data_IF_119305978428
#
_entry.id   IF_119305978428
#
_cell.length_a   1.000
_cell.length_b   1.000
_cell.length_c   1.000
_cell.angle_alpha   90.00
_cell.angle_beta   90.00
_cell.angle_gamma   90.00
#
_symmetry.space_group_name_H-M   'P 1'
#
loop_
_entity.id
_entity.type
_entity.pdbx_description
1 polymer ?
#
# COMPACT_ATOMS: atom_id res chain seq x y z
N UNK A 1 -29.50 18.76 16.40
CA UNK A 1 -28.00 19.46 16.81
C UNK A 1 -27.38 19.93 14.84
N UNK A 2 -26.75 21.22 14.82
CA UNK A 2 -26.66 21.69 13.23
C UNK A 2 -25.31 21.33 13.31
N UNK A 3 -24.83 20.18 12.16
CA UNK A 3 -23.68 19.51 12.08
C UNK A 3 -22.58 21.00 11.74
N UNK A 4 -21.81 21.17 12.28
CA UNK A 4 -20.52 22.23 11.97
C UNK A 4 -20.20 21.92 9.90
N UNK A 5 -20.26 22.78 9.27
CA UNK A 5 -20.27 22.96 7.54
C UNK A 5 -18.58 23.00 7.70
N UNK A 6 -18.27 21.77 7.58
CA UNK A 6 -16.40 22.53 7.16
C UNK A 6 -16.74 22.20 5.66
N UNK A 7 -15.80 23.22 5.56
CA UNK A 7 -15.52 23.62 3.65
C UNK A 7 -14.56 22.33 3.38
N UNK A 8 -15.02 21.63 2.43
CA UNK A 8 -13.57 21.03 1.93
C UNK A 8 -12.69 20.83 1.53
N UNK A 9 -11.51 20.86 1.67
CA UNK A 9 -10.19 20.92 1.08
C UNK A 9 -10.07 20.58 -0.04
N UNK A 10 -9.67 21.54 -0.77
CA UNK A 10 -8.52 21.27 -2.27
C UNK A 10 -8.01 19.94 -2.05
N UNK A 11 -7.56 19.09 -3.16
CA UNK A 11 -7.43 18.04 -3.77
C UNK A 11 -5.91 18.70 -3.79
N UNK A 12 -4.54 18.05 -3.75
CA UNK A 12 -3.48 17.84 -3.47
C UNK A 12 -2.11 17.56 -4.79
N UNK A 13 -1.67 18.02 -5.54
CA UNK A 13 -1.21 17.38 -6.58
C UNK A 13 0.20 17.81 -6.13
N UNK A 14 1.46 16.73 -5.81
CA UNK A 14 2.77 16.45 -5.81
C UNK A 14 3.22 15.92 -6.50
N UNK A 15 3.67 16.71 -8.03
CA UNK A 15 4.25 15.50 -9.09
C UNK A 15 3.32 14.81 -9.77
N UNK A 16 4.20 13.16 -9.49
CA UNK A 16 3.11 12.02 -10.12
C UNK A 16 2.18 11.73 -9.09
N UNK A 17 2.11 12.28 -8.20
CA UNK A 17 0.84 11.95 -6.93
C UNK A 17 -0.03 12.78 -7.02
N UNK A 18 -1.63 12.69 -7.16
CA UNK A 18 -2.78 12.86 -6.96
C UNK A 18 -3.45 12.46 -5.54
N UNK A 19 -3.77 13.36 -4.70
CA UNK A 19 -3.69 13.35 -3.11
C UNK A 19 -5.36 14.04 -3.23
N UNK A 20 -6.56 13.27 -2.63
CA UNK A 20 -7.83 13.56 -2.90
C UNK A 20 -8.85 13.11 -1.50
N UNK A 21 -9.88 13.66 -1.17
CA UNK A 21 -10.65 13.01 0.09
C UNK A 21 -11.75 12.48 -1.09
N UNK A 22 -11.40 11.71 0.09
CA UNK A 22 -12.52 10.56 -0.56
C UNK A 22 -13.87 10.01 0.59
N UNK A 23 -13.98 10.88 1.91
CA UNK A 23 -15.11 10.76 3.38
C UNK A 23 -15.14 12.40 3.49
N UNK A 24 -16.13 12.41 3.94
CA UNK A 24 -15.83 13.60 4.87
C UNK A 24 -15.85 13.92 6.04
N UNK A 25 -15.68 14.93 6.94
CA UNK A 25 -14.51 14.66 8.31
C UNK A 25 -15.02 13.75 9.72
N UNK A 26 -14.45 13.21 9.80
CA UNK A 26 -14.64 12.81 11.43
C UNK A 26 -14.43 13.43 12.37
N UNK A 27 -14.95 12.88 13.42
CA UNK A 27 -15.06 13.55 15.19
C UNK A 27 -13.86 14.69 15.36
N UNK A 28 -12.92 14.06 15.08
CA UNK A 28 -11.76 15.38 15.01
C UNK A 28 -11.52 16.40 13.99
N UNK A 29 -12.48 16.41 13.23
CA UNK A 29 -12.42 17.26 12.13
C UNK A 29 -11.59 16.64 10.92
N UNK A 30 -11.07 15.63 11.11
CA UNK A 30 -10.27 15.03 9.80
C UNK A 30 -10.64 14.46 8.79
N UNK A 31 -10.10 14.58 7.49
CA UNK A 31 -10.86 13.98 6.47
C UNK A 31 -9.99 12.80 6.36
N UNK A 32 -11.06 12.01 5.54
CA UNK A 32 -10.55 10.61 4.59
C UNK A 32 -9.78 10.50 3.21
N UNK A 33 -8.37 10.77 3.31
CA UNK A 33 -7.60 11.09 1.91
C UNK A 33 -7.08 9.91 1.42
N UNK A 34 -7.15 10.27 -0.13
CA UNK A 34 -6.32 8.99 -1.12
C UNK A 34 -5.44 9.54 -1.65
N UNK A 35 -4.04 9.29 -1.80
CA UNK A 35 -3.18 9.38 -2.37
C UNK A 35 -3.41 8.13 -3.47
N UNK A 36 -2.93 8.79 -4.90
CA UNK A 36 -2.86 8.07 -6.38
C UNK A 36 -1.87 8.27 -7.15
N UNK A 37 -0.50 7.03 -7.61
CA UNK A 37 0.24 7.47 -8.24
C UNK A 37 -0.18 7.74 -10.22
N UNK A 38 0.74 8.01 -10.66
CA UNK A 38 0.57 7.88 -12.28
C UNK A 38 -0.29 6.96 -13.01
N UNK A 39 0.43 5.77 -12.40
CA UNK A 39 -0.55 4.37 -12.75
C UNK A 39 -2.02 4.51 -12.35
N UNK A 40 -2.61 5.13 -11.42
CA UNK A 40 -3.75 5.37 -10.68
C UNK A 40 -4.08 4.31 -9.57
N UNK A 41 -2.66 3.84 -9.10
CA UNK A 41 -2.45 2.91 -7.68
C UNK A 41 -2.73 3.93 -6.70
N UNK A 42 -3.44 3.25 -5.62
CA UNK A 42 -3.48 3.91 -4.26
C UNK A 42 -2.31 3.64 -3.59
N UNK A 43 -1.74 4.18 -3.63
CA UNK A 43 -0.49 4.07 -2.85
C UNK A 43 -0.44 4.51 -1.22
N UNK A 44 -1.72 5.02 -1.08
CA UNK A 44 -1.66 5.57 0.56
C UNK A 44 -3.06 6.27 0.52
N UNK A 45 -3.60 5.77 1.89
CA UNK A 45 -5.39 6.35 2.55
C UNK A 45 -4.97 6.65 3.80
N UNK A 46 -5.58 7.53 4.10
CA UNK A 46 -5.71 7.94 5.62
C UNK A 46 -6.16 8.91 6.17
N UNK A 47 -7.00 8.77 7.38
CA UNK A 47 -7.98 10.21 8.50
C UNK A 47 -6.44 11.00 8.54
N UNK A 48 -6.47 12.73 7.71
CA UNK A 48 -5.62 13.22 8.08
C UNK A 48 -6.12 14.84 7.75
N UNK A 49 -5.27 15.83 8.48
CA UNK A 49 -5.43 17.23 7.99
C UNK A 49 -5.01 17.79 6.63
N UNK A 50 -5.34 18.21 5.89
CA UNK A 50 -4.76 18.78 4.50
C UNK A 50 -3.08 18.89 4.40
N UNK A 51 -2.54 19.21 5.71
CA UNK A 51 -0.91 19.64 5.66
C UNK A 51 -0.41 18.08 6.21
N UNK A 52 -0.78 17.29 7.17
CA UNK A 52 -0.75 16.34 7.39
C UNK A 52 -0.65 14.94 5.88
N UNK A 53 -1.68 15.29 5.05
CA UNK A 53 -1.56 14.32 3.91
C UNK A 53 -0.99 14.73 3.08
N UNK A 54 -0.74 16.17 2.69
CA UNK A 54 0.65 16.85 2.11
C UNK A 54 1.82 15.84 1.96
N UNK A 55 2.14 16.24 3.57
CA UNK A 55 3.46 15.73 3.82
C UNK A 55 3.67 14.41 4.03
N UNK A 56 2.25 13.36 4.08
CA UNK A 56 2.34 11.49 3.48
C UNK A 56 2.90 11.69 2.20
N UNK A 57 1.79 11.90 1.11
CA UNK A 57 2.30 12.40 -0.09
C UNK A 57 3.66 12.65 -0.53
N UNK A 58 4.42 13.66 0.42
CA UNK A 58 5.62 13.81 0.20
C UNK A 58 6.53 12.88 0.59
N UNK A 59 6.44 12.12 1.37
CA UNK A 59 7.15 11.28 2.13
C UNK A 59 7.19 10.26 0.91
N UNK A 60 5.78 9.46 0.51
CA UNK A 60 5.75 8.88 -0.47
C UNK A 60 6.75 9.46 -1.59
N UNK A 61 6.65 10.34 -2.10
CA UNK A 61 7.12 10.66 -3.05
C UNK A 61 8.98 10.37 -2.60
N UNK A 62 9.38 10.55 -1.84
CA UNK A 62 10.71 10.62 -1.84
C UNK A 62 11.33 9.24 -1.13
N UNK A 63 10.34 8.47 -1.29
CA UNK A 63 10.71 6.84 -0.81
C UNK A 63 11.00 6.27 -2.12
N UNK A 64 12.41 6.08 -2.65
CA UNK A 64 13.01 5.39 -3.36
C UNK A 64 11.85 4.61 -3.71
N UNK A 65 10.89 4.35 -5.14
CA UNK A 65 10.11 3.31 -5.59
C UNK A 65 10.71 2.37 -5.12
N UNK A 66 10.54 1.15 -4.27
CA UNK A 66 11.30 0.22 -4.02
C UNK A 66 11.06 -0.71 -5.46
N UNK A 67 11.89 -0.74 -6.69
CA UNK A 67 11.95 -1.12 -8.03
C UNK A 67 11.53 -2.54 -7.55
N UNK A 68 10.67 -2.79 -8.65
CA UNK A 68 9.78 -3.95 -8.91
C UNK A 68 11.45 -5.07 -9.68
N UNK A 69 12.17 -5.00 -9.08
CA UNK A 69 13.47 -5.23 -9.56
C UNK A 69 14.20 -5.77 -8.46
N UNK A 70 13.55 -6.37 -7.88
CA UNK A 70 13.52 -7.58 -7.05
C UNK A 70 13.52 -8.53 -8.03
N UNK A 71 13.57 -8.59 -9.51
CA UNK A 71 13.85 -9.49 -10.27
C UNK A 71 14.69 -10.67 -9.59
N UNK A 72 14.85 -10.97 -8.53
CA UNK A 72 15.97 -11.61 -8.03
C UNK A 72 15.69 -13.07 -8.23
N UNK A 73 15.59 -14.01 -9.20
CA UNK A 73 15.76 -15.37 -9.59
C UNK A 73 14.30 -15.89 -9.55
N UNK A 74 13.40 -15.65 -10.10
CA UNK A 74 12.71 -16.65 -10.37
C UNK A 74 12.93 -17.37 -11.54
N UNK A 75 14.00 -17.29 -12.48
CA UNK A 75 14.68 -18.76 -12.86
C UNK A 75 14.18 -19.92 -12.59
N UNK A 76 14.18 -20.31 -11.06
CA UNK A 76 14.41 -21.70 -10.75
C UNK A 76 12.76 -22.35 -9.87
N UNK A 77 12.12 -20.93 -9.97
CA UNK A 77 10.84 -21.52 -9.57
C UNK A 77 9.88 -22.53 -10.00
N UNK A 78 9.92 -23.76 -9.21
CA UNK A 78 9.38 -24.84 -10.00
C UNK A 78 7.65 -24.94 -10.16
N UNK A 79 7.27 -24.42 -8.54
CA UNK A 79 5.96 -24.39 -7.86
C UNK A 79 5.35 -22.99 -7.61
N UNK A 80 3.88 -22.96 -7.02
CA UNK A 80 3.74 -21.55 -6.53
C UNK A 80 4.13 -21.99 -5.30
N UNK A 81 4.46 -22.64 -4.54
CA UNK A 81 4.74 -22.42 -2.93
C UNK A 81 5.91 -21.66 -3.02
N UNK A 82 7.23 -22.06 -4.31
CA UNK A 82 8.27 -21.42 -3.79
C UNK A 82 8.20 -19.90 -4.89
N UNK A 83 7.53 -19.66 -5.80
CA UNK A 83 7.26 -18.14 -5.67
C UNK A 83 6.77 -17.46 -4.37
N UNK A 84 5.62 -18.21 -3.77
CA UNK A 84 5.20 -17.42 -2.46
C UNK A 84 6.32 -17.38 -1.00
N UNK A 85 7.01 -18.49 -1.12
CA UNK A 85 8.33 -18.43 -0.62
C UNK A 85 9.19 -17.31 -0.51
N UNK A 86 9.28 -16.95 -2.15
CA UNK A 86 10.58 -16.10 -2.35
C UNK A 86 9.97 -14.68 -2.32
N UNK A 87 8.53 -14.40 -2.61
CA UNK A 87 7.93 -13.34 -2.35
C UNK A 87 7.70 -12.65 -0.75
N UNK A 88 7.49 -13.87 -0.03
CA UNK A 88 7.38 -13.51 1.96
C UNK A 88 8.95 -13.00 2.38
N UNK A 89 9.92 -13.46 1.81
CA UNK A 89 11.09 -13.41 1.91
C UNK A 89 11.70 -11.91 1.95
N UNK A 90 11.19 -11.20 0.61
CA UNK A 90 11.24 -9.78 0.21
C UNK A 90 10.38 -8.91 1.21
N UNK A 91 9.12 -9.94 1.71
CA UNK A 91 8.51 -9.05 2.56
C UNK A 91 8.70 -8.47 4.10
N UNK A 92 9.25 -9.83 4.34
CA UNK A 92 9.52 -10.13 5.80
C UNK A 92 11.03 -8.71 6.21
N UNK A 93 11.74 -8.89 5.08
CA UNK A 93 12.61 -7.81 4.89
C UNK A 93 12.22 -6.42 5.16
N UNK A 94 11.30 -6.15 4.69
CA UNK A 94 11.05 -4.78 4.41
C UNK A 94 10.77 -4.21 5.98
N UNK A 95 10.99 -2.89 5.92
CA UNK A 95 11.30 -1.81 7.18
C UNK A 95 9.73 -1.27 7.47
N UNK A 96 9.52 -0.98 6.27
CA UNK A 96 8.32 -0.08 6.44
C UNK A 96 7.11 -0.57 6.50
N UNK A 97 6.59 -1.77 6.06
CA UNK A 97 5.56 -2.20 6.84
C UNK A 97 5.36 -2.45 8.20
N UNK A 98 4.19 -2.54 9.02
CA UNK A 98 4.19 -2.85 10.03
C UNK A 98 3.61 -4.18 10.47
N UNK A 99 4.05 -4.82 12.15
CA UNK A 99 4.48 -6.06 12.08
C UNK A 99 2.27 -6.56 11.88
N UNK A 100 1.57 -6.11 12.00
CA UNK A 100 0.21 -6.26 11.94
C UNK A 100 -0.16 -6.73 10.56
N UNK A 101 -0.07 -5.65 9.38
CA UNK A 101 0.37 -6.00 8.20
C UNK A 101 0.92 -7.15 7.78
N UNK A 102 2.10 -7.68 8.45
CA UNK A 102 3.06 -8.55 7.96
C UNK A 102 2.22 -10.11 8.53
N UNK A 103 1.89 -10.44 9.54
CA UNK A 103 1.03 -11.01 10.30
C UNK A 103 0.04 -11.38 9.27
N UNK A 104 -1.32 -10.55 8.92
CA UNK A 104 -2.07 -10.52 7.87
C UNK A 104 -1.59 -11.45 6.65
N UNK A 105 -0.72 -10.74 6.19
CA UNK A 105 0.29 -11.74 4.77
C UNK A 105 0.67 -13.00 5.17
N UNK A 106 0.98 -13.29 6.33
CA UNK A 106 1.39 -15.11 6.61
C UNK A 106 0.12 -15.57 6.70
N UNK A 107 -0.84 -15.56 7.60
CA UNK A 107 -2.01 -15.49 7.57
C UNK A 107 -2.77 -16.37 6.03
N UNK A 108 -2.91 -15.19 5.28
CA UNK A 108 -3.04 -15.39 3.93
C UNK A 108 -1.98 -16.72 2.88
N UNK A 109 -0.51 -16.20 2.73
CA UNK A 109 0.16 -17.17 2.50
C UNK A 109 0.02 -18.53 3.18
N UNK A 110 0.05 -18.90 4.11
CA UNK A 110 -0.31 -20.41 4.50
C UNK A 110 -1.49 -20.80 3.78
N UNK A 111 -2.57 -20.01 3.83
CA UNK A 111 -3.61 -20.66 2.91
C UNK A 111 -3.56 -20.96 1.54
N UNK A 112 -2.70 -19.86 1.03
CA UNK A 112 -2.38 -19.91 -0.36
C UNK A 112 -1.29 -21.51 -0.85
N UNK A 113 -0.40 -21.69 -0.09
CA UNK A 113 0.29 -22.61 0.14
C UNK A 113 0.41 -23.92 0.19
N UNK A 114 -1.13 -23.77 1.09
CA UNK A 114 -1.75 -25.17 1.72
C UNK A 114 -2.48 -25.60 0.12
N UNK A 115 -2.88 -24.77 -0.12
CA UNK A 115 -3.77 -25.12 -1.83
C UNK A 115 -3.53 -25.03 -2.98
N UNK A 116 -2.49 -24.20 -3.19
CA UNK A 116 -1.79 -23.99 -4.51
C UNK A 116 -0.31 -24.22 -4.38
N UNK A 117 0.28 -24.72 -3.16
CA UNK A 117 1.49 -24.72 -2.95
C UNK A 117 2.23 -25.69 -3.89
N UNK A 118 2.25 -26.57 -4.18
CA UNK A 118 2.33 -27.92 -5.46
C UNK A 118 2.14 -27.73 -6.96
N UNK A 119 0.81 -26.27 -7.42
CA UNK A 119 0.83 -25.96 -8.81
C UNK A 119 1.79 -25.76 -9.33
N UNK A 120 2.17 -26.70 -10.50
CA UNK A 120 3.67 -25.84 -11.29
C UNK A 120 3.02 -24.37 -11.51
N UNK A 121 4.11 -23.48 -11.25
CA UNK A 121 4.65 -22.54 -12.13
C UNK A 121 5.36 -22.58 -13.50
N UNK A 122 4.12 -21.52 -14.36
CA UNK A 122 4.18 -21.90 -15.69
C UNK A 122 5.32 -20.97 -15.98
N UNK A 123 6.15 -20.56 -15.51
CA UNK A 123 7.67 -19.40 -15.38
C UNK A 123 7.02 -17.62 -16.43
#
# INVERSE_FOLDING_TARGET
>A
MNKPRYKRPAAIDLGDLHVSIVRGPNAEGRWYWRARDADRATVWTGWATRDEAAREGAAILAKPKASATAAVQSETASTMGEVLDSWWSVIEGDTVLRATTKRGYLNRLQWLSRHLGEVPWPG
#
